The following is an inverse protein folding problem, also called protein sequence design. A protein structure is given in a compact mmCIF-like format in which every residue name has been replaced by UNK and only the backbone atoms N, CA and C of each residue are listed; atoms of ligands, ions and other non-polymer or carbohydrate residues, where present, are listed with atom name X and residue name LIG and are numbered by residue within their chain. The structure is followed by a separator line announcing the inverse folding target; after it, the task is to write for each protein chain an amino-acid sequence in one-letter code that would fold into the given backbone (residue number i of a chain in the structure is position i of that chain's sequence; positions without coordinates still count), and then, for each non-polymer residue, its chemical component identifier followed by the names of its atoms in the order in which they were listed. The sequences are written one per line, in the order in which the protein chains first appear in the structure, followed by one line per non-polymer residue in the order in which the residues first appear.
data_IF_983308938955
#
_entry.id   IF_983308938955
#
_cell.length_a   1.000
_cell.length_b   1.000
_cell.length_c   1.000
_cell.angle_alpha   90.00
_cell.angle_beta   90.00
_cell.angle_gamma   90.00
#
_symmetry.space_group_name_H-M   'P 1'
#
loop_
_entity.id
_entity.type
_entity.pdbx_description
1 polymer ?
#
# COMPACT_ATOMS: atom_id res chain seq x y z
N UNK A 1 -3.60 0.65 -14.35
CA UNK A 1 -2.26 0.83 -14.24
C UNK A 1 -2.09 1.48 -12.55
N UNK A 2 -1.52 0.62 -12.14
CA UNK A 2 -0.78 0.69 -10.69
C UNK A 2 0.36 1.86 -10.26
N UNK A 3 0.94 1.94 -11.41
CA UNK A 3 2.17 2.89 -11.14
C UNK A 3 3.31 2.05 -10.98
N UNK A 4 3.15 0.95 -10.93
CA UNK A 4 4.35 -0.08 -11.12
C UNK A 4 5.39 0.16 -12.37
N UNK A 5 6.29 0.65 -12.09
CA UNK A 5 7.27 0.46 -13.57
C UNK A 5 6.80 2.05 -14.50
N UNK A 6 6.11 2.97 -13.96
CA UNK A 6 5.66 4.07 -14.94
C UNK A 6 7.14 4.72 -14.60
N UNK A 7 7.83 5.66 -14.88
CA UNK A 7 8.40 6.77 -14.67
C UNK A 7 7.97 7.76 -13.91
N UNK A 8 8.25 7.89 -12.27
CA UNK A 8 8.11 8.60 -11.18
C UNK A 8 8.56 9.74 -12.03
N UNK A 9 7.70 11.27 -12.02
CA UNK A 9 7.50 12.41 -12.12
C UNK A 9 8.77 12.76 -11.10
N UNK A 10 9.98 13.53 -11.66
CA UNK A 10 11.22 13.61 -10.44
C UNK A 10 10.51 14.60 -9.31
N UNK A 11 10.78 13.98 -8.56
CA UNK A 11 10.39 14.42 -6.69
C UNK A 11 11.30 15.37 -6.33
N UNK A 12 12.17 15.80 -6.87
CA UNK A 12 13.67 16.10 -6.39
C UNK A 12 14.94 15.52 -5.48
N UNK A 13 14.19 14.56 -5.73
CA UNK A 13 14.49 13.09 -4.75
C UNK A 13 15.40 11.83 -5.87
N UNK A 14 16.08 11.39 -5.39
CA UNK A 14 16.10 9.75 -6.33
C UNK A 14 15.05 9.05 -5.76
N UNK A 15 14.45 9.25 -6.16
CA UNK A 15 13.05 8.01 -6.16
C UNK A 15 13.15 7.11 -7.32
N UNK A 16 13.64 5.64 -6.81
CA UNK A 16 13.06 4.69 -7.49
C UNK A 16 11.78 4.14 -7.79
N UNK A 17 10.96 3.92 -9.12
CA UNK A 17 9.72 3.46 -9.14
C UNK A 17 9.42 2.00 -8.90
N UNK A 18 10.57 1.24 -8.98
CA UNK A 18 10.45 0.08 -9.14
C UNK A 18 11.12 -0.56 -10.42
N UNK A 19 11.45 -2.15 -10.79
CA UNK A 19 11.83 -2.52 -11.74
C UNK A 19 10.80 -3.96 -11.90
N UNK A 20 9.90 -4.16 -12.67
CA UNK A 20 9.47 -5.29 -12.95
C UNK A 20 10.20 -6.25 -14.43
N UNK A 21 11.38 -6.77 -14.18
CA UNK A 21 11.65 -7.40 -15.78
C UNK A 21 10.73 -8.40 -15.87
N UNK A 22 10.82 -8.47 -17.33
CA UNK A 22 10.19 -9.64 -18.10
C UNK A 22 10.64 -11.21 -17.86
N UNK A 23 9.69 -12.19 -17.10
CA UNK A 23 10.01 -13.29 -16.65
C UNK A 23 10.54 -13.79 -17.77
N UNK A 24 11.57 -14.71 -17.52
CA UNK A 24 12.24 -15.92 -18.85
C UNK A 24 11.15 -17.45 -18.86
N UNK A 25 10.56 -17.41 -17.75
CA UNK A 25 10.30 -18.93 -17.47
C UNK A 25 8.84 -18.78 -16.43
N UNK A 26 7.91 -19.93 -16.67
CA UNK A 26 6.42 -19.83 -16.05
C UNK A 26 6.94 -19.39 -14.51
N UNK A 27 7.87 -20.17 -14.05
CA UNK A 27 8.15 -19.92 -12.15
C UNK A 27 8.76 -19.11 -12.01
N UNK A 28 9.38 -18.20 -12.86
CA UNK A 28 10.14 -16.86 -12.40
C UNK A 28 8.40 -15.58 -12.70
N UNK A 29 7.70 -16.25 -13.43
CA UNK A 29 6.18 -15.18 -13.66
C UNK A 29 5.69 -15.36 -12.36
N UNK A 30 5.35 -17.10 -11.98
CA UNK A 30 4.63 -17.38 -10.53
C UNK A 30 5.22 -16.14 -9.49
N UNK A 31 6.88 -16.48 -9.30
CA UNK A 31 7.35 -15.76 -8.13
C UNK A 31 7.52 -13.95 -7.93
N UNK A 32 7.35 -13.82 -9.40
CA UNK A 32 7.34 -12.31 -9.22
C UNK A 32 5.72 -11.88 -9.22
N UNK A 33 4.95 -12.61 -9.54
CA UNK A 33 3.06 -12.12 -9.08
C UNK A 33 3.15 -12.28 -7.73
N UNK A 34 4.22 -12.66 -6.68
CA UNK A 34 4.07 -12.69 -5.38
C UNK A 34 5.11 -11.77 -4.95
N UNK A 35 5.81 -11.19 -5.76
CA UNK A 35 6.87 -10.25 -4.92
C UNK A 35 8.01 -10.88 -4.65
N UNK A 36 8.66 -12.00 -5.31
CA UNK A 36 9.60 -13.17 -4.97
C UNK A 36 10.52 -12.92 -6.39
N UNK A 37 11.70 -13.07 -6.84
CA UNK A 37 12.45 -13.16 -7.86
C UNK A 37 13.45 -11.85 -7.81
N UNK A 38 13.31 -11.38 -9.01
CA UNK A 38 13.74 -9.77 -9.39
C UNK A 38 12.89 -8.38 -9.41
N UNK A 39 11.89 -9.27 -8.86
CA UNK A 39 10.45 -7.49 -8.50
C UNK A 39 11.54 -6.53 -7.52
N UNK A 40 11.67 -5.71 -7.68
CA UNK A 40 12.03 -4.86 -6.96
C UNK A 40 11.13 -3.14 -6.96
N UNK A 41 10.74 -3.06 -6.15
CA UNK A 41 10.01 -1.89 -5.84
C UNK A 41 9.82 -1.01 -4.75
N UNK A 42 10.42 -0.15 -4.83
CA UNK A 42 9.80 0.89 -3.70
C UNK A 42 8.96 1.47 -2.63
N UNK A 43 9.39 2.12 -1.72
CA UNK A 43 8.25 1.81 -0.35
C UNK A 43 7.68 3.06 -1.04
N UNK A 44 7.87 3.84 -1.82
CA UNK A 44 7.11 4.63 -2.57
C UNK A 44 5.91 4.30 -3.12
N UNK A 45 6.49 3.34 -4.56
CA UNK A 45 6.08 2.91 -5.48
C UNK A 45 4.64 2.34 -4.74
N UNK A 46 4.73 1.35 -3.70
CA UNK A 46 4.12 0.72 -3.18
C UNK A 46 2.86 1.33 -2.12
N UNK A 47 2.88 3.14 -1.34
CA UNK A 47 2.52 3.73 -1.57
C UNK A 47 1.09 4.45 -2.36
N UNK A 48 1.81 4.99 -3.63
CA UNK A 48 1.22 5.16 -4.32
C UNK A 48 0.36 4.20 -4.92
N UNK A 49 0.52 2.91 -4.88
CA UNK A 49 -0.41 1.83 -5.34
C UNK A 49 -1.70 1.78 -4.73
N UNK A 50 -1.07 1.77 -3.26
CA UNK A 50 -2.11 2.07 -2.43
C UNK A 50 -3.20 3.11 -2.37
N UNK A 51 -2.44 4.83 -2.33
CA UNK A 51 -3.12 5.68 -2.64
C UNK A 51 -4.09 5.34 -4.34
N UNK A 52 -3.92 4.81 -5.03
CA UNK A 52 -4.31 4.52 -5.81
C UNK A 52 -5.82 3.72 -5.91
N UNK A 53 -5.61 2.88 -5.12
CA UNK A 53 -6.64 2.08 -4.67
C UNK A 53 -7.19 2.62 -3.68
N UNK A 54 -7.12 3.65 -2.59
CA UNK A 54 -7.91 4.36 -2.13
C UNK A 54 -8.40 5.13 -2.72
N UNK A 55 -7.81 6.39 -3.80
CA UNK A 55 -8.49 7.11 -4.47
C UNK A 55 -9.28 6.85 -5.83
N UNK A 56 -8.98 5.27 -5.82
CA UNK A 56 -9.87 4.97 -7.62
C UNK A 56 -9.41 5.22 -8.73
N UNK A 57 -8.18 6.19 -8.69
CA UNK A 57 -7.50 6.66 -10.02
C UNK A 57 -5.84 6.82 -9.75
N UNK A 58 -4.98 6.94 -9.94
CA UNK A 58 -3.39 7.16 -10.39
C UNK A 58 -3.37 8.65 -9.79
N UNK A 59 -2.52 9.26 -8.87
CA UNK A 59 -2.02 10.56 -8.58
C UNK A 59 -0.62 10.90 -9.17
N UNK A 60 -0.68 11.72 -9.66
CA UNK A 60 1.38 12.05 -9.46
C UNK A 60 1.88 12.22 -8.26
N UNK A 61 3.00 11.86 -7.63
CA UNK A 61 3.14 11.81 -6.24
C UNK A 61 4.07 13.81 -6.35
N UNK A 62 3.85 14.30 -5.48
CA UNK A 62 4.53 15.62 -5.31
C UNK A 62 5.37 15.78 -4.17
N UNK A 63 6.02 16.46 -3.95
CA UNK A 63 6.97 16.75 -2.62
C UNK A 63 6.42 17.97 -2.26
N UNK A 64 5.52 17.97 -1.48
CA UNK A 64 4.62 19.19 -0.71
C UNK A 64 5.67 19.89 0.36
N UNK A 65 6.18 21.18 -0.70
CA UNK A 65 7.02 21.75 0.56
C UNK A 65 6.31 23.01 0.91
N UNK A 66 5.67 23.69 0.42
CA UNK A 66 4.93 24.74 0.61
C UNK A 66 3.61 24.71 0.41
N UNK A 67 2.77 25.54 1.16
CA UNK A 67 1.00 25.20 0.64
C UNK A 67 0.60 25.33 -0.93
N UNK A 68 1.53 25.79 -1.68
CA UNK A 68 0.84 26.55 -3.19
C UNK A 68 1.23 25.47 -4.00
N UNK A 69 1.93 24.53 -3.86
CA UNK A 69 2.38 23.15 -4.48
C UNK A 69 0.76 23.19 -5.79
N UNK A 70 1.55 23.10 -6.99
CA UNK A 70 0.16 22.81 -8.23
C UNK A 70 -0.66 21.07 -7.58
N UNK A 71 -1.66 21.15 -7.77
CA UNK A 71 -2.63 20.14 -7.77
C UNK A 71 -1.87 18.89 -8.91
N UNK A 72 -1.65 17.48 -8.00
CA UNK A 72 -1.11 16.45 -8.78
C UNK A 72 -1.78 16.09 -9.83
N UNK A 73 -0.76 15.83 -10.73
CA UNK A 73 -1.40 15.32 -12.70
C UNK A 73 -2.53 14.10 -11.90
N UNK A 74 -3.00 13.63 -13.12
CA UNK A 74 -4.13 12.40 -12.64
C UNK A 74 -4.29 11.76 -13.44
N UNK A 75 -4.43 10.49 -13.52
CA UNK A 75 -4.76 9.36 -14.56
C UNK A 75 -5.75 9.27 -14.40
N UNK A 76 -6.57 8.29 -15.34
CA UNK A 76 -7.82 7.88 -15.79
C UNK A 76 -8.61 7.16 -14.56
N UNK A 77 -9.75 7.26 -14.42
CA UNK A 77 -10.33 6.59 -13.30
C UNK A 77 -9.96 4.93 -13.70
N UNK A 78 -9.76 4.20 -12.56
CA UNK A 78 -10.15 2.84 -12.80
C UNK A 78 -11.31 2.91 -12.76
N UNK A 79 -11.47 1.70 -13.20
CA UNK A 79 -13.03 0.78 -13.08
C UNK A 79 -13.56 0.21 -11.35
N UNK A 80 -14.36 0.81 -11.51
CA UNK A 80 -15.13 0.43 -9.83
C UNK A 80 -15.37 -0.32 -9.45
N UNK A 81 -16.16 -1.60 -10.25
CA UNK A 81 -16.01 -2.65 -9.65
C UNK A 81 -14.39 -3.58 -9.51
N UNK A 82 -13.77 -3.16 -10.23
CA UNK A 82 -12.47 -4.22 -9.47
C UNK A 82 -11.23 -3.45 -8.39
N UNK A 83 -12.00 -2.16 -8.25
CA UNK A 83 -11.42 -1.02 -7.12
C UNK A 83 -12.15 -1.20 -6.10
N UNK A 84 -13.64 -1.83 -6.32
CA UNK A 84 -14.88 -2.13 -4.78
C UNK A 84 -13.60 -3.39 -4.39
N UNK A 85 -13.76 -4.47 -5.27
CA UNK A 85 -12.73 -5.64 -4.91
C UNK A 85 -11.87 -5.35 -4.50
N UNK A 86 -10.57 -4.82 -5.08
CA UNK A 86 -9.60 -4.64 -3.97
C UNK A 86 -9.58 -4.23 -2.78
N UNK A 87 -10.41 -3.19 -2.67
CA UNK A 87 -10.50 -2.47 -1.06
C UNK A 87 -11.35 -3.41 -0.27
N UNK A 88 -12.13 -4.16 -0.62
CA UNK A 88 -12.53 -5.48 0.14
C UNK A 88 -11.79 -6.22 0.43
N UNK A 89 -10.56 -7.01 -0.44
CA UNK A 89 -9.54 -7.85 -0.09
C UNK A 89 -8.53 -7.10 0.67
N UNK A 90 -8.54 -6.28 0.73
CA UNK A 90 -7.34 -5.32 1.84
C UNK A 90 -7.96 -5.24 3.06
N UNK A 91 -9.51 -4.82 2.95
CA UNK A 91 -9.93 -4.85 4.30
C UNK A 91 -10.03 -6.32 5.23
N UNK A 92 -9.95 -7.05 4.50
CA UNK A 92 -10.48 -8.49 4.77
C UNK A 92 -9.01 -8.83 5.88
N UNK A 93 -8.04 -8.33 4.98
CA UNK A 93 -6.74 -8.58 5.49
C UNK A 93 -6.51 -8.09 6.74
N UNK A 94 -7.28 -7.31 7.41
CA UNK A 94 -7.07 -6.54 8.55
C UNK A 94 -7.98 -6.52 9.64
N UNK A 95 -9.06 -6.66 9.16
CA UNK A 95 -10.62 -7.51 9.58
C UNK A 95 -10.23 -9.04 9.93
N UNK A 96 -9.66 -9.66 9.99
CA UNK A 96 -9.83 -11.05 10.08
C UNK A 96 -7.90 -11.71 9.69
N UNK A 97 -7.12 -10.98 8.62
CA UNK A 97 -6.44 -11.65 8.07
C UNK A 97 -4.68 -11.65 9.15
N UNK A 98 -3.75 -11.09 8.22
CA UNK A 98 -2.47 -11.23 9.21
C UNK A 98 -1.95 -9.48 8.97
N UNK A 99 -3.12 -8.78 9.03
CA UNK A 99 -2.82 -7.02 9.84
C UNK A 99 -3.75 -7.06 10.54
N UNK A 100 -4.82 -8.34 11.11
CA UNK A 100 -5.48 -7.80 12.43
C UNK A 100 -5.48 -7.04 13.47
N UNK A 101 -3.70 -6.54 13.56
CA UNK A 101 -3.61 -5.86 14.51
C UNK A 101 -3.71 -4.24 14.38
N UNK A 102 -4.20 -3.94 12.95
CA UNK A 102 -4.54 -2.67 12.41
C UNK A 102 -6.16 -2.77 12.88
N UNK A 103 -6.81 -3.59 12.94
CA UNK A 103 -8.15 -3.28 13.62
C UNK A 103 -8.86 -2.51 14.65
N UNK A 104 -7.84 -2.59 15.38
CA UNK A 104 -7.48 -1.58 16.53
C UNK A 104 -6.61 -0.18 16.38
N UNK A 105 -6.40 0.19 15.19
CA UNK A 105 -5.81 1.47 15.24
C UNK A 105 -6.63 2.57 15.46
N UNK A 106 -6.08 3.41 16.19
CA UNK A 106 -6.80 4.65 16.13
C UNK A 106 -7.34 5.61 15.12
N UNK A 107 -8.38 5.89 14.78
CA UNK A 107 -8.79 7.00 13.62
C UNK A 107 -10.00 6.00 12.71
N UNK A 108 -9.72 6.00 11.31
CA UNK A 108 -10.86 5.39 10.62
C UNK A 108 -10.22 4.05 10.32
N UNK A 109 -11.30 3.12 9.71
CA UNK A 109 -10.83 1.79 9.35
C UNK A 109 -9.11 1.90 8.25
N UNK A 110 -8.73 0.99 8.47
CA UNK A 110 -7.71 1.02 7.83
C UNK A 110 -7.43 -0.30 6.71
N UNK A 111 -7.17 -0.66 5.67
CA UNK A 111 -7.11 -1.46 4.41
C UNK A 111 -5.92 -1.58 3.92
N UNK A 112 -5.36 -2.63 4.09
CA UNK A 112 -3.83 -3.04 3.51
C UNK A 112 -3.62 -4.68 3.21
N UNK A 113 -2.25 -4.88 2.87
CA UNK A 113 -2.00 -6.11 2.67
C UNK A 113 -0.81 -6.15 3.29
N UNK A 114 -0.03 -7.68 4.05
CA UNK A 114 1.02 -7.79 4.25
C UNK A 114 1.94 -8.57 3.27
N UNK A 115 3.35 -8.03 3.40
CA UNK A 115 4.19 -9.05 2.23
C UNK A 115 5.31 -9.87 2.99
N UNK A 116 6.08 -10.36 3.06
CA UNK A 116 7.63 -10.75 3.28
C UNK A 116 8.22 -11.55 2.23
N UNK A 117 9.54 -10.82 1.80
CA UNK A 117 10.31 -11.07 0.75
C UNK A 117 11.59 -11.44 1.20
N UNK A 118 11.97 -12.70 0.79
CA UNK A 118 13.23 -13.42 1.14
C UNK A 118 14.62 -13.14 0.53
N UNK A 119 15.52 -13.15 1.27
CA UNK A 119 16.68 -13.22 0.89
C UNK A 119 17.95 -14.19 1.67
N UNK A 120 18.86 -14.22 1.15
CA UNK A 120 19.92 -15.37 1.47
C UNK A 120 19.90 -16.66 1.34
N UNK A 121 20.62 -17.55 1.78
CA UNK A 121 20.73 -18.93 1.78
C UNK A 121 19.80 -19.72 2.10
N UNK A 122 18.82 -20.66 1.55
CA UNK A 122 18.23 -21.31 2.82
C UNK A 122 18.41 -21.36 3.86
N UNK A 123 19.29 -21.64 4.91
CA UNK A 123 19.43 -21.19 6.43
C UNK A 123 20.98 -20.14 6.67
N UNK A 124 20.70 -19.44 7.52
CA UNK A 124 19.26 -19.15 7.76
C UNK A 124 18.60 -17.86 6.72
N UNK A 125 17.32 -18.39 5.80
CA UNK A 125 16.51 -17.64 4.59
C UNK A 125 16.02 -16.22 5.96
N UNK A 126 17.03 -15.11 5.19
CA UNK A 126 16.65 -13.64 6.10
C UNK A 126 15.14 -13.54 5.58
N UNK A 127 14.06 -12.12 5.88
CA UNK A 127 13.07 -11.60 5.69
C UNK A 127 13.33 -10.07 5.83
N UNK A 128 12.52 -9.58 4.13
CA UNK A 128 11.78 -8.19 3.92
C UNK A 128 10.69 -8.06 4.75
N UNK A 129 10.21 -7.64 5.52
CA UNK A 129 8.85 -7.96 6.45
C UNK A 129 8.48 -6.36 5.38
N UNK A 130 6.97 -6.54 5.20
CA UNK A 130 6.64 -5.25 4.41
C UNK A 130 4.76 -5.34 5.18
N UNK A 131 4.52 -3.61 4.46
CA UNK A 131 3.11 -3.52 4.87
C UNK A 131 2.63 -2.71 4.05
N UNK A 132 1.48 -2.75 2.93
CA UNK A 132 1.12 -1.15 2.38
C UNK A 132 -0.01 -1.54 2.61
N UNK A 133 -1.30 -0.06 3.07
CA UNK A 133 -2.15 0.11 2.61
C UNK A 133 -2.87 1.93 2.72
N UNK A 134 -3.90 2.19 3.39
CA UNK A 134 -4.02 3.12 3.63
C UNK A 134 -5.53 3.23 4.69
N UNK A 135 -5.57 4.73 4.94
CA UNK A 135 -6.27 4.87 6.16
C UNK A 135 -7.32 6.19 5.28
N UNK A 136 -8.28 6.35 4.95
CA UNK A 136 -9.22 7.47 4.09
C UNK A 136 -8.29 7.77 2.76
N UNK A 137 -7.80 9.38 3.14
CA UNK A 137 -6.70 9.79 1.91
C UNK A 137 -5.04 9.35 2.63
N UNK A 138 -5.08 8.74 3.88
CA UNK A 138 -3.43 8.58 3.95
C UNK A 138 -3.21 7.55 3.69
N UNK A 139 -2.35 6.95 2.69
CA UNK A 139 -1.87 5.77 1.94
C UNK A 139 -0.33 5.79 2.82
N UNK A 140 0.13 4.44 3.27
CA UNK A 140 1.45 4.10 3.57
C UNK A 140 1.74 2.68 3.39
N UNK A 141 3.37 3.02 3.09
CA UNK A 141 3.87 1.58 3.02
C UNK A 141 5.58 1.45 3.81
N UNK A 142 5.75 0.51 4.76
CA UNK A 142 6.36 -0.09 5.47
C UNK A 142 7.13 -1.53 5.09
N UNK A 143 8.66 -1.03 5.16
CA UNK A 143 9.80 -1.94 4.58
C UNK A 143 9.82 -2.00 6.57
N UNK A 144 10.66 -3.20 6.79
CA UNK A 144 11.53 -3.63 7.51
C UNK A 144 12.75 -4.17 6.65
N UNK A 145 13.84 -3.91 6.74
CA UNK A 145 14.73 -4.92 6.58
C UNK A 145 15.46 -6.00 7.56
N UNK A 146 15.33 -6.90 7.32
CA UNK A 146 16.11 -7.96 7.81
C UNK A 146 14.77 -8.83 9.37
N UNK A 147 13.34 -7.97 9.17
CA UNK A 147 12.15 -8.06 9.43
C UNK A 147 12.24 -9.97 9.96
N UNK A 148 11.12 -9.65 10.73
CA UNK A 148 10.52 -11.41 11.24
C UNK A 148 9.44 -11.86 10.13
N UNK A 149 8.90 -10.77 9.98
CA UNK A 149 7.40 -11.12 8.81
C UNK A 149 6.30 -9.94 8.85
N UNK A 150 5.65 -9.36 7.46
CA UNK A 150 4.85 -8.31 7.62
C UNK A 150 4.37 -8.32 8.96
N UNK A 151 3.44 -8.89 9.36
CA UNK A 151 2.75 -9.23 10.66
C UNK A 151 3.27 -8.61 11.94
N UNK A 152 4.81 -9.54 12.44
CA UNK A 152 5.56 -9.21 13.71
C UNK A 152 6.19 -7.97 13.26
N UNK A 153 6.50 -7.43 12.21
CA UNK A 153 7.11 -6.30 12.16
C UNK A 153 6.70 -5.35 11.17
N UNK A 154 5.86 -5.35 10.61
CA UNK A 154 6.07 -4.03 9.15
C UNK A 154 4.59 -3.49 10.05
N UNK A 155 3.71 -4.03 10.59
CA UNK A 155 2.52 -3.89 11.04
C UNK A 155 2.62 -3.36 12.06
N UNK A 156 3.31 -3.47 13.44
CA UNK A 156 3.48 -2.35 14.34
C UNK A 156 4.44 -0.90 14.11
N UNK A 157 5.13 -0.70 12.99
CA UNK A 157 5.49 0.00 12.58
C UNK A 157 4.70 1.10 11.74
N UNK A 158 3.58 -0.04 11.07
CA UNK A 158 2.43 1.06 10.71
C UNK A 158 1.45 1.40 11.35
N UNK A 159 1.23 0.45 12.39
CA UNK A 159 0.23 1.25 13.21
C UNK A 159 1.18 2.79 14.02
N UNK A 160 2.05 2.34 14.85
CA UNK A 160 2.48 3.62 15.58
C UNK A 160 2.60 4.70 14.59
N UNK A 161 3.30 4.70 13.28
CA UNK A 161 3.07 6.17 12.03
C UNK A 161 1.43 6.75 12.61
N UNK A 162 0.80 5.67 11.80
CA UNK A 162 -0.37 6.33 11.24
C UNK A 162 -1.91 6.78 13.10
N UNK A 163 -0.89 5.87 14.41
CA UNK A 163 -1.37 6.95 15.21
C UNK A 163 -0.61 8.02 15.27
N UNK A 164 0.55 8.41 15.19
CA UNK A 164 1.25 9.69 15.22
C UNK A 164 1.19 10.76 14.16
N UNK A 165 0.40 10.10 12.97
CA UNK A 165 -0.13 11.09 11.71
C UNK A 165 -1.43 11.09 12.06
N UNK A 166 -2.66 10.75 12.84
CA UNK A 166 -3.95 10.81 13.41
C UNK A 166 -3.72 11.80 14.67
N UNK A 167 -2.79 12.08 15.53
CA UNK A 167 -2.98 12.70 16.29
C UNK A 167 -3.00 14.21 15.86
N UNK A 168 -2.00 14.45 14.72
CA UNK A 168 -2.05 15.80 14.00
C UNK A 168 -3.30 16.58 13.63
N UNK A 169 -3.44 17.59 13.41
CA UNK A 169 -5.01 18.63 12.79
C UNK A 169 -4.74 18.23 11.45
N UNK A 170 -5.57 17.46 10.49
CA UNK A 170 -5.68 17.10 9.69
C UNK A 170 -7.08 16.94 9.03
N UNK A 171 -7.31 17.92 7.59
CA UNK A 171 -8.58 17.97 7.14
C UNK A 171 -8.93 16.51 6.47
N UNK A 172 -10.71 17.29 6.56
CA UNK A 172 -10.95 15.09 7.29
C UNK A 172 -11.40 14.88 5.06
N UNK A 173 -10.65 13.30 4.91
CA UNK A 173 -11.21 12.68 3.46
C UNK A 173 -11.85 11.52 3.83
N UNK A 174 -12.19 11.11 2.62
CA UNK A 174 -13.11 10.69 1.68
C UNK A 174 -13.65 9.48 2.22
N UNK A 175 -15.38 8.62 1.94
CA UNK A 175 -16.11 7.76 2.83
C UNK A 175 -14.96 6.46 3.61
N UNK A 176 -15.53 6.57 4.58
CA UNK A 176 -14.63 5.41 5.86
C UNK A 176 -15.17 4.36 5.05
N UNK A 177 -14.44 2.81 5.29
CA UNK A 177 -15.66 1.74 5.42
C UNK A 177 -16.25 1.83 6.49
N UNK A 178 -17.51 2.18 6.10
CA UNK A 178 -18.92 2.64 6.92
C UNK A 178 -19.36 0.77 6.47
N UNK A 179 -20.08 -0.01 7.46
CA UNK A 179 -21.06 -0.74 7.23
C UNK A 179 -21.88 -0.67 6.14
N UNK A 180 -21.71 -2.04 5.11
CA UNK A 180 -22.94 -2.69 4.58
C UNK A 180 -24.12 -2.83 5.44
N UNK A 181 -24.82 -1.41 6.01
CA UNK A 181 -26.50 -2.15 6.44
C UNK A 181 -27.11 -1.76 5.86
N UNK A 182 -27.96 -3.39 5.95
CA UNK A 182 -28.97 -3.76 4.78
C UNK A 182 -30.34 -2.61 4.91
N UNK A 183 -30.64 -2.23 3.55
CA UNK A 183 -31.67 -1.57 3.23
C UNK A 183 -32.19 -2.74 2.22
N UNK A 184 -32.83 -3.75 3.06
CA UNK A 184 -34.40 -4.28 1.89
C UNK A 184 -35.04 -4.29 2.87
N UNK A 185 -36.14 -2.90 2.52
CA UNK A 185 -37.35 -3.02 2.65
C UNK A 185 -38.44 -3.88 1.87
N UNK A 186 -38.94 -4.81 2.83
CA UNK A 186 -39.78 -5.68 2.39
C UNK A 186 -41.09 -5.83 3.33
#
# INVERSE_FOLDING_TARGET
DLGIGVPVPSLGLGAFSGSVPPTRTTAVHAASLIGQGEVVVSPLSMALASATVAGGRYHAPTLVLDAGAPAPVTGPPLDPARVATLRSLMCETVRSGTARALRTAPGAAVAGKTGTAQYGEPEPVGAHAWFTGYQRDLAIAVVVERGVSGAGSAVPVARSDLARLNAGDRPAPARSCGAATAALSG
#
